data_IF_514499216039
#
_entry.id   IF_514499216039
#
_cell.length_a   1.000
_cell.length_b   1.000
_cell.length_c   1.000
_cell.angle_alpha   90.00
_cell.angle_beta   90.00
_cell.angle_gamma   90.00
#
_symmetry.space_group_name_H-M   'P 1'
#
loop_
_entity.id
_entity.type
_entity.pdbx_description
1 polymer ?
#
# COMPACT_ATOMS: atom_id res chain seq x y z
N UNK A 1 -19.16 9.79 -5.73
CA UNK A 1 -17.70 8.97 -5.56
C UNK A 1 -17.89 7.52 -4.66
N UNK A 2 -17.48 6.75 -5.50
CA UNK A 2 -17.53 5.13 -4.15
C UNK A 2 -16.88 5.44 -2.85
N UNK A 3 -17.16 4.86 -2.10
CA UNK A 3 -16.22 4.64 -0.91
C UNK A 3 -14.99 4.21 -0.95
N UNK A 4 -14.03 5.30 -0.46
CA UNK A 4 -12.48 5.23 -0.45
C UNK A 4 -12.33 4.20 0.54
N UNK A 5 -11.56 3.37 0.26
CA UNK A 5 -11.05 2.35 1.15
C UNK A 5 -9.60 1.98 1.75
N UNK A 6 -9.21 3.13 2.99
CA UNK A 6 -7.96 3.07 3.47
C UNK A 6 -6.92 1.70 3.88
N UNK A 7 -5.96 0.92 2.72
CA UNK A 7 -5.53 -0.17 3.23
C UNK A 7 -4.23 0.07 4.28
N UNK A 8 -4.08 1.35 4.32
CA UNK A 8 -2.95 1.25 6.07
C UNK A 8 -3.62 1.06 7.16
N UNK A 9 -4.99 1.62 7.21
CA UNK A 9 -6.03 1.48 8.38
C UNK A 9 -6.47 -0.38 8.63
N UNK A 10 -6.73 -0.83 7.65
CA UNK A 10 -6.68 -2.26 7.65
C UNK A 10 -5.46 -3.01 7.80
N UNK A 11 -4.17 -2.82 7.30
CA UNK A 11 -3.27 -3.37 7.98
C UNK A 11 -2.55 -2.98 9.28
N UNK A 12 -3.41 -1.90 10.18
CA UNK A 12 -3.26 -1.68 11.43
C UNK A 12 -4.01 -2.58 12.31
N UNK A 13 -4.68 -2.99 11.84
CA UNK A 13 -6.00 -3.70 12.66
C UNK A 13 -5.29 -5.52 12.52
N UNK A 14 -4.90 -5.38 13.91
CA UNK A 14 -4.16 -6.96 14.62
C UNK A 14 -5.05 -7.76 13.77
N UNK A 15 -6.91 -8.23 13.99
CA UNK A 15 -7.35 -9.93 13.68
C UNK A 15 -7.85 -9.04 12.23
N UNK A 16 -8.23 -10.58 12.06
CA UNK A 16 -9.14 -10.99 10.86
C UNK A 16 -10.52 -10.39 10.85
N UNK A 17 -11.24 -10.23 11.56
CA UNK A 17 -12.31 -10.00 12.17
C UNK A 17 -12.46 -8.73 12.67
N UNK A 18 -11.64 -8.07 13.40
CA UNK A 18 -11.49 -6.56 12.86
C UNK A 18 -11.69 -5.58 11.35
N UNK A 19 -10.75 -6.27 10.72
CA UNK A 19 -10.18 -6.16 9.26
C UNK A 19 -11.89 -6.08 8.68
N UNK A 20 -12.48 -7.31 9.13
CA UNK A 20 -13.88 -7.93 7.98
C UNK A 20 -14.78 -6.99 8.60
N UNK A 21 -15.23 -6.21 9.95
CA UNK A 21 -16.00 -5.57 10.04
C UNK A 21 -15.79 -4.03 10.10
N UNK A 22 -14.80 -3.90 9.50
CA UNK A 22 -14.03 -2.93 9.05
C UNK A 22 -14.33 -2.33 7.82
N UNK A 23 -14.20 -3.75 7.37
CA UNK A 23 -14.46 -3.27 5.77
C UNK A 23 -16.84 -3.53 5.37
N UNK A 24 -17.35 -4.18 6.51
CA UNK A 24 -18.28 -4.23 6.38
C UNK A 24 -19.15 -2.93 6.39
N UNK A 25 -18.41 -1.84 7.44
CA UNK A 25 -19.17 -0.83 7.20
C UNK A 25 -18.59 -0.13 6.27
N UNK A 26 -17.31 -0.05 5.79
CA UNK A 26 -17.26 1.27 4.87
C UNK A 26 -18.34 0.38 3.74
N UNK A 27 -18.84 -0.89 3.37
CA UNK A 27 -18.97 -1.09 2.03
C UNK A 27 -20.95 -1.29 2.16
N UNK A 28 -21.33 -0.94 3.40
CA UNK A 28 -22.33 -1.15 4.02
C UNK A 28 -23.31 -0.34 3.37
N UNK A 29 -23.10 0.40 2.63
CA UNK A 29 -23.87 1.36 1.59
C UNK A 29 -23.95 1.18 0.25
N UNK A 30 -23.43 -0.14 0.02
CA UNK A 30 -23.35 -0.95 -1.47
C UNK A 30 -24.10 -1.82 -1.11
N UNK A 31 -25.13 -1.78 -2.61
CA UNK A 31 -25.87 -2.44 -2.43
C UNK A 31 -26.20 -4.09 -2.84
N UNK A 32 -24.95 -4.12 -2.86
CA UNK A 32 -24.50 -5.60 -4.09
C UNK A 32 -23.57 -6.52 -2.63
N UNK A 33 -23.93 -7.98 -3.03
CA UNK A 33 -23.06 -8.70 -2.14
C UNK A 33 -21.51 -8.30 -2.29
N UNK A 34 -20.94 -7.35 -1.05
CA UNK A 34 -20.07 -7.06 -0.71
C UNK A 34 -19.04 -8.43 -0.49
N UNK A 35 -19.57 -9.27 0.71
CA UNK A 35 -18.93 -10.59 1.24
C UNK A 35 -18.06 -11.65 0.40
N UNK A 36 -18.39 -11.30 -0.70
CA UNK A 36 -16.96 -12.02 -1.79
C UNK A 36 -16.28 -11.03 -1.94
N UNK A 37 -15.82 -9.98 -2.00
CA UNK A 37 -14.92 -8.96 -1.99
C UNK A 37 -14.34 -8.80 -0.49
N UNK A 38 -14.84 -8.97 0.48
CA UNK A 38 -14.83 -8.19 1.70
C UNK A 38 -13.38 -9.98 2.22
N UNK A 39 -13.64 -11.24 1.70
CA UNK A 39 -12.80 -12.26 1.93
C UNK A 39 -11.73 -12.23 0.65
N UNK A 40 -12.10 -11.92 -0.18
CA UNK A 40 -11.07 -11.80 -1.50
C UNK A 40 -10.02 -10.79 -1.00
N UNK A 41 -9.92 -9.64 -0.43
CA UNK A 41 -9.57 -8.45 0.28
C UNK A 41 -8.38 -8.72 1.39
N UNK A 42 -9.67 -9.62 1.96
CA UNK A 42 -8.86 -10.20 3.69
C UNK A 42 -7.43 -10.94 3.11
N UNK A 43 -8.20 -11.65 1.90
CA UNK A 43 -7.41 -13.32 1.97
C UNK A 43 -5.34 -12.41 1.22
N UNK A 44 -6.35 -10.86 0.33
CA UNK A 44 -4.79 -10.36 -0.08
C UNK A 44 -4.37 -9.63 0.88
N UNK A 45 -4.76 -8.74 2.03
CA UNK A 45 -4.12 -8.78 3.32
C UNK A 45 -3.34 -9.03 4.32
N UNK A 46 -3.52 -10.56 3.82
CA UNK A 46 -2.83 -11.39 5.21
C UNK A 46 -1.16 -11.64 4.55
N UNK A 47 -1.29 -11.33 3.10
CA UNK A 47 0.41 -11.49 2.43
C UNK A 47 0.82 -9.75 1.90
N UNK A 48 -0.09 -8.92 2.57
CA UNK A 48 0.57 -7.36 2.59
C UNK A 48 1.07 -7.03 4.17
N UNK A 49 2.50 -6.10 4.18
CA UNK A 49 2.76 -5.88 5.19
C UNK A 49 3.73 -4.55 4.78
N UNK A 50 3.12 -3.12 6.16
CA UNK A 50 3.45 -1.91 5.73
C UNK A 50 4.77 -1.79 5.54
N UNK A 51 4.95 -0.75 4.40
CA UNK A 51 6.48 -0.91 3.84
C UNK A 51 7.40 -0.37 4.86
N UNK A 52 6.79 0.00 6.06
CA UNK A 52 7.82 0.78 7.55
C UNK A 52 8.42 -0.03 8.33
N UNK A 53 7.56 -1.50 7.98
CA UNK A 53 8.15 -2.45 8.62
C UNK A 53 8.93 -3.77 7.69
N UNK A 54 8.77 -2.95 6.43
CA UNK A 54 9.87 -3.73 5.52
C UNK A 54 11.47 -3.18 5.94
N UNK A 55 12.25 -2.44 6.89
CA UNK A 55 13.25 -2.34 7.41
C UNK A 55 13.70 -3.77 6.91
N UNK A 56 14.45 -3.95 5.65
CA UNK A 56 15.75 -4.85 5.58
C UNK A 56 16.93 -4.49 6.17
N UNK A 57 16.89 -5.11 7.05
CA UNK A 57 18.26 -5.21 8.29
C UNK A 57 18.99 -5.56 6.81
N UNK A 58 20.28 -4.95 6.78
CA UNK A 58 21.42 -5.26 5.65
C UNK A 58 21.23 -6.24 4.08
N UNK A 59 20.01 -5.74 3.32
CA UNK A 59 20.29 -6.11 2.10
C UNK A 59 20.11 -4.77 1.16
N UNK A 60 21.08 -4.03 0.68
CA UNK A 60 20.85 -2.92 -0.20
C UNK A 60 20.45 -3.07 -1.28
N UNK A 61 19.55 -3.21 -1.29
CA UNK A 61 18.69 -3.21 -2.90
C UNK A 61 18.14 -1.81 -3.35
N UNK A 62 19.05 -1.34 -4.20
CA UNK A 62 18.70 0.32 -4.25
C UNK A 62 17.21 0.22 -4.68
N UNK A 63 16.72 0.99 -3.62
CA UNK A 63 15.31 1.62 -3.97
C UNK A 63 15.05 1.65 -5.34
N UNK A 64 14.15 1.59 -5.88
CA UNK A 64 13.15 1.02 -7.30
C UNK A 64 12.60 2.57 -6.62
N UNK A 65 13.11 3.70 -6.46
CA UNK A 65 12.46 5.10 -6.99
C UNK A 65 12.72 5.41 -8.11
N UNK A 66 11.61 5.08 -8.73
CA UNK A 66 11.02 5.46 -10.26
C UNK A 66 10.62 6.78 -10.06
N UNK A 67 11.72 7.68 -10.22
CA UNK A 67 11.73 9.00 -10.34
C UNK A 67 11.71 9.20 -12.02
N UNK A 68 10.36 10.50 -12.58
CA UNK A 68 11.31 11.30 -13.49
C UNK A 68 12.72 11.40 -13.71
N UNK A 69 13.29 11.21 -14.71
CA UNK A 69 14.52 11.69 -14.60
C UNK A 69 14.43 13.23 -15.22
N UNK A 70 14.81 13.95 -14.60
CA UNK A 70 14.34 15.66 -15.35
C UNK A 70 16.04 15.63 -15.72
N UNK A 71 16.40 15.57 -17.06
CA UNK A 71 17.51 15.24 -17.45
C UNK A 71 18.08 16.97 -17.47
N UNK A 72 19.09 17.02 -17.00
CA UNK A 72 20.01 18.42 -16.76
C UNK A 72 21.28 18.36 -17.26
N UNK A 73 21.88 17.93 -17.88
CA UNK A 73 23.19 18.07 -18.74
C UNK A 73 23.82 19.17 -18.44
N UNK A 74 24.42 19.71 -17.65
CA UNK A 74 25.25 20.66 -17.73
C UNK A 74 26.64 20.46 -17.54
N UNK A 75 27.31 20.21 -19.03
CA UNK A 75 29.09 19.62 -19.12
C UNK A 75 29.19 20.69 -18.28
N UNK A 76 30.36 21.22 -17.27
CA UNK A 76 31.71 21.63 -17.95
C UNK A 76 32.56 21.64 -16.77
N UNK A 77 34.08 20.88 -17.00
CA UNK A 77 35.39 21.21 -16.60
C UNK A 77 35.77 21.93 -15.42
N UNK A 78 36.74 21.31 -14.41
CA UNK A 78 37.95 21.35 -13.63
C UNK A 78 38.74 22.00 -14.24
N UNK A 79 39.47 22.62 -13.37
CA UNK A 79 41.03 22.97 -13.26
C UNK A 79 41.77 24.32 -14.31
N UNK A 80 41.87 25.76 -14.19
CA UNK A 80 43.19 25.73 -13.51
C UNK A 80 43.45 26.78 -12.75
#
# INVERSE_FOLDING_TARGET
MPEEVNIDDLLDLKTTEERRQRLQEILHSCNNNTEVFINDLLVKLEGLQKQEDLHNDGIDLPQLHIYPTRSGSADREVLH
#
